data_IF_427693904362
#
_entry.id   IF_427693904362
#
_cell.length_a   1.000
_cell.length_b   1.000
_cell.length_c   1.000
_cell.angle_alpha   90.00
_cell.angle_beta   90.00
_cell.angle_gamma   90.00
#
_symmetry.space_group_name_H-M   'P 1'
#
loop_
_entity.id
_entity.type
_entity.pdbx_description
1 polymer ?
#
# COMPACT_ATOMS: atom_id res chain seq x y z
N UNK A 1 -20.84 -8.36 7.59
CA UNK A 1 -19.85 -7.38 7.58
C UNK A 1 -21.02 -6.15 7.53
N UNK A 2 -21.14 -4.83 8.27
CA UNK A 2 -21.68 -3.39 8.08
C UNK A 2 -20.87 -2.57 8.62
N UNK A 3 -21.07 -1.41 8.39
CA UNK A 3 -20.99 -0.48 8.89
C UNK A 3 -21.65 0.25 10.14
N UNK A 4 -21.20 0.36 11.17
CA UNK A 4 -21.49 1.19 12.56
C UNK A 4 -21.26 2.94 12.16
N UNK A 5 -21.67 3.90 13.27
CA UNK A 5 -20.92 4.54 13.34
C UNK A 5 -21.27 4.92 15.04
N UNK A 6 -20.10 5.80 15.04
CA UNK A 6 -19.43 5.88 16.39
C UNK A 6 -19.25 7.71 16.58
N UNK A 7 -20.17 8.68 17.46
CA UNK A 7 -20.28 9.24 17.91
C UNK A 7 -18.96 10.00 19.31
N UNK A 8 -18.38 10.78 18.24
CA UNK A 8 -17.66 11.17 19.75
C UNK A 8 -16.95 12.65 19.40
N UNK A 9 -17.01 13.24 20.35
CA UNK A 9 -16.44 14.77 20.34
C UNK A 9 -17.58 15.52 18.84
N UNK A 10 -18.61 15.00 18.81
CA UNK A 10 -19.54 15.83 17.70
C UNK A 10 -19.24 15.43 16.47
N UNK A 11 -18.10 14.69 16.34
CA UNK A 11 -17.53 13.93 15.19
C UNK A 11 -18.34 12.55 14.57
N UNK A 12 -19.02 11.93 14.06
CA UNK A 12 -19.43 10.80 12.86
C UNK A 12 -17.88 10.09 12.98
N UNK A 13 -17.86 9.16 13.27
CA UNK A 13 -17.00 7.72 12.99
C UNK A 13 -17.11 6.59 12.04
N UNK A 14 -16.45 6.23 11.10
CA UNK A 14 -17.45 5.45 10.40
C UNK A 14 -16.36 4.01 11.20
N UNK A 15 -17.43 2.30 11.30
CA UNK A 15 -16.68 1.59 11.84
C UNK A 15 -17.20 0.43 11.02
N UNK A 16 -15.92 0.14 10.04
CA UNK A 16 -16.00 -1.24 9.28
C UNK A 16 -16.54 -2.59 10.45
N UNK A 17 -17.47 -3.18 10.69
CA UNK A 17 -17.44 -3.99 11.90
C UNK A 17 -17.80 -5.64 10.43
N UNK A 18 -17.22 -6.36 11.63
CA UNK A 18 -18.00 -8.24 11.64
C UNK A 18 -17.42 -8.71 12.60
N UNK A 19 -18.36 -9.44 13.57
CA UNK A 19 -18.97 -10.83 14.32
C UNK A 19 -18.83 -11.89 13.86
N UNK A 20 -17.58 -12.70 14.52
CA UNK A 20 -16.96 -13.77 14.06
C UNK A 20 -16.26 -14.75 15.15
N UNK A 21 -17.11 -15.50 15.62
CA UNK A 21 -16.81 -16.38 16.56
C UNK A 21 -15.74 -17.78 16.05
N UNK A 22 -15.37 -17.87 14.78
CA UNK A 22 -14.71 -18.79 14.57
C UNK A 22 -13.43 -19.10 15.32
N UNK A 23 -12.58 -17.91 15.77
CA UNK A 23 -11.93 -17.71 16.56
C UNK A 23 -11.58 -16.89 17.73
N UNK A 24 -10.75 -17.13 18.65
CA UNK A 24 -11.29 -16.21 20.10
C UNK A 24 -10.23 -15.15 20.25
N UNK A 25 -10.15 -14.43 18.84
CA UNK A 25 -9.86 -13.46 18.10
C UNK A 25 -10.19 -12.33 18.28
N UNK A 26 -9.76 -10.74 17.96
CA UNK A 26 -10.20 -9.74 17.91
C UNK A 26 -8.59 -8.89 17.09
N UNK A 27 -9.49 -8.25 16.03
CA UNK A 27 -8.75 -7.22 15.38
C UNK A 27 -9.81 -5.96 15.53
N UNK A 28 -8.59 -4.41 15.38
CA UNK A 28 -9.19 -3.57 15.54
C UNK A 28 -7.84 -2.64 14.85
N UNK A 29 -8.17 -1.44 13.71
CA UNK A 29 -7.50 -1.34 13.45
C UNK A 29 -8.03 0.39 13.06
N UNK A 30 -7.10 1.64 13.53
CA UNK A 30 -7.47 2.78 12.95
C UNK A 30 -7.05 3.14 11.69
N UNK A 31 -6.86 3.68 11.03
CA UNK A 31 -6.60 4.21 9.65
C UNK A 31 -7.09 5.88 9.47
N UNK A 32 -5.31 6.37 9.28
CA UNK A 32 -6.29 7.72 9.49
C UNK A 32 -5.66 8.24 7.98
N UNK A 33 -7.08 8.86 7.51
CA UNK A 33 -6.54 9.21 5.97
C UNK A 33 -5.84 10.26 5.85
N UNK A 34 -5.30 10.73 5.02
CA UNK A 34 -4.18 11.77 4.35
C UNK A 34 -3.52 12.37 5.65
N UNK A 35 -2.83 10.94 6.04
CA UNK A 35 -2.01 11.03 7.25
C UNK A 35 -0.59 9.87 7.23
N UNK A 36 0.08 9.35 5.80
CA UNK A 36 0.67 8.82 5.12
C UNK A 36 1.77 9.72 4.77
N UNK A 37 3.01 9.17 3.96
CA UNK A 37 4.48 9.97 3.57
C UNK A 37 3.69 10.85 2.91
N UNK A 38 2.52 10.89 2.01
CA UNK A 38 2.27 11.83 1.05
C UNK A 38 1.90 13.39 2.28
N UNK A 39 2.37 13.36 3.16
CA UNK A 39 2.02 14.04 4.22
C UNK A 39 3.47 14.86 4.78
N UNK A 40 4.54 13.96 4.37
CA UNK A 40 5.60 14.20 4.85
C UNK A 40 6.05 15.83 4.61
N UNK A 41 5.54 16.54 3.87
CA UNK A 41 6.28 18.08 3.45
C UNK A 41 7.69 18.31 2.33
N UNK A 42 8.52 18.74 3.79
CA UNK A 42 9.81 19.08 3.13
C UNK A 42 10.58 17.82 3.57
N UNK A 43 10.13 17.24 4.86
CA UNK A 43 11.17 15.94 5.86
C UNK A 43 10.47 14.64 5.16
N UNK A 44 11.24 14.54 3.78
CA UNK A 44 10.78 12.89 3.82
C UNK A 44 10.97 11.75 4.64
N UNK A 45 10.32 10.57 5.07
CA UNK A 45 10.69 9.86 6.35
C UNK A 45 9.57 10.44 7.31
N UNK A 46 9.25 11.39 7.50
CA UNK A 46 9.01 12.28 8.67
C UNK A 46 7.68 11.38 9.35
N UNK A 47 6.66 11.04 8.65
CA UNK A 47 5.18 10.15 8.47
C UNK A 47 5.86 8.77 9.21
N UNK A 48 6.46 7.98 8.48
CA UNK A 48 7.13 6.68 8.59
C UNK A 48 8.17 6.82 10.06
N UNK A 49 8.76 7.63 10.35
CA UNK A 49 9.85 7.73 11.78
C UNK A 49 8.64 7.88 12.61
N UNK A 50 7.69 8.80 12.89
CA UNK A 50 6.49 8.89 13.83
C UNK A 50 5.92 7.64 14.01
N UNK A 51 5.57 7.23 12.94
CA UNK A 51 5.34 5.59 13.76
C UNK A 51 6.10 4.97 14.23
N UNK A 52 7.16 4.90 13.41
CA UNK A 52 8.38 3.68 14.58
C UNK A 52 8.60 4.86 16.12
N UNK A 53 8.42 5.67 16.19
CA UNK A 53 8.30 6.46 17.70
C UNK A 53 7.12 5.68 18.63
N UNK A 54 5.85 5.78 17.76
CA UNK A 54 5.02 5.40 18.31
C UNK A 54 5.21 3.91 19.11
N UNK A 55 5.53 3.33 18.43
CA UNK A 55 6.38 1.70 18.65
C UNK A 55 7.40 1.38 20.12
N UNK A 56 7.82 2.62 20.10
CA UNK A 56 8.47 2.84 21.33
C UNK A 56 7.82 3.22 22.89
N UNK A 57 6.06 2.81 22.29
CA UNK A 57 5.15 2.51 23.69
C UNK A 57 5.61 3.41 24.12
N UNK A 58 5.04 3.88 25.58
CA UNK A 58 4.06 5.27 26.60
C UNK A 58 5.47 5.79 27.79
N UNK A 59 5.58 7.44 27.71
CA UNK A 59 6.19 7.93 28.59
C UNK A 59 6.21 6.93 30.20
N UNK A 60 5.31 6.80 30.45
CA UNK A 60 4.96 5.53 31.59
C UNK A 60 6.01 4.65 32.18
N UNK A 61 6.01 3.70 30.87
CA UNK A 61 6.51 2.43 31.07
C UNK A 61 7.83 2.40 30.66
N UNK A 62 8.16 3.18 29.25
CA UNK A 62 9.11 3.11 28.15
C UNK A 62 8.83 1.74 27.60
N UNK A 63 9.74 1.78 26.64
CA UNK A 63 10.08 0.69 25.10
C UNK A 63 9.48 -0.79 25.74
N UNK A 64 10.77 -1.27 27.03
CA UNK A 64 10.87 -2.55 27.12
C UNK A 64 9.69 -2.98 28.24
N UNK A 65 9.02 -2.33 29.11
CA UNK A 65 8.06 -2.54 29.95
C UNK A 65 6.61 -2.36 28.94
N UNK A 66 6.50 -1.66 28.37
CA UNK A 66 5.40 -1.37 27.83
C UNK A 66 5.41 -3.02 26.95
N UNK A 67 6.44 -3.04 25.99
CA UNK A 67 6.37 -4.24 25.00
C UNK A 67 6.03 -5.80 25.83
N UNK A 68 6.72 -5.48 26.95
CA UNK A 68 6.91 -6.91 28.03
C UNK A 68 5.39 -6.99 28.56
N UNK A 69 4.75 -5.79 28.54
CA UNK A 69 3.06 -5.91 29.06
C UNK A 69 2.28 -6.44 28.04
N UNK A 70 2.20 -6.44 26.73
CA UNK A 70 1.67 -6.95 25.22
C UNK A 70 1.87 -7.94 25.12
N UNK A 71 3.41 -8.40 25.06
CA UNK A 71 3.92 -9.95 24.90
C UNK A 71 3.52 -10.64 25.92
N UNK A 72 3.04 -10.98 26.70
CA UNK A 72 2.90 -11.81 27.81
C UNK A 72 1.42 -12.08 27.91
N UNK A 73 0.44 -11.30 27.31
CA UNK A 73 -0.70 -11.09 26.78
C UNK A 73 -1.03 -11.70 25.08
N UNK A 74 0.35 -12.23 24.39
CA UNK A 74 -0.22 -11.92 22.91
C UNK A 74 -0.95 -11.03 22.47
N UNK A 75 -0.82 -10.02 23.04
CA UNK A 75 -1.43 -8.25 22.39
C UNK A 75 0.10 -7.93 21.06
N UNK A 76 -0.81 -8.03 19.82
CA UNK A 76 0.36 -6.94 18.99
C UNK A 76 -0.51 -5.71 19.15
N UNK A 77 0.43 -4.93 18.77
CA UNK A 77 -0.45 -3.25 18.90
C UNK A 77 0.74 -2.74 18.32
N UNK A 78 0.78 -1.97 17.09
CA UNK A 78 1.56 -1.54 15.97
C UNK A 78 1.43 -0.18 15.34
N UNK A 79 2.12 1.06 15.00
CA UNK A 79 2.04 1.77 14.07
C UNK A 79 2.69 2.07 12.76
N UNK A 80 2.01 2.07 11.61
CA UNK A 80 2.69 1.96 10.62
C UNK A 80 2.03 3.07 9.54
N UNK A 81 2.66 3.18 8.53
CA UNK A 81 2.68 4.54 7.70
C UNK A 81 2.61 4.13 6.51
N UNK A 82 1.86 3.71 5.30
CA UNK A 82 1.96 3.94 4.35
C UNK A 82 1.95 5.09 3.46
N UNK A 83 1.55 5.41 1.84
CA UNK A 83 1.61 6.60 1.13
C UNK A 83 0.36 7.54 1.41
N UNK A 84 -0.93 6.97 1.82
CA UNK A 84 -1.77 8.09 2.13
C UNK A 84 -2.54 7.95 3.50
N UNK A 85 -1.79 6.44 4.18
CA UNK A 85 -2.75 6.54 5.48
C UNK A 85 -1.47 6.27 6.53
N UNK A 86 -1.79 6.43 7.79
CA UNK A 86 -1.87 6.07 8.72
C UNK A 86 -2.49 5.01 9.68
N UNK A 87 -1.79 4.02 10.49
CA UNK A 87 -2.52 2.98 10.85
C UNK A 87 -1.86 3.12 11.97
N UNK A 88 -3.03 2.34 13.42
CA UNK A 88 -3.08 1.85 14.09
C UNK A 88 -3.54 0.80 14.57
N UNK A 89 -2.87 -0.65 14.53
CA UNK A 89 -3.45 -1.89 14.67
C UNK A 89 -3.38 -2.72 16.10
N UNK A 90 -4.39 -3.07 16.81
CA UNK A 90 -4.57 -4.52 17.55
C UNK A 90 -4.72 -5.22 16.98
N UNK A 91 -4.33 -6.43 17.55
CA UNK A 91 -4.45 -8.04 17.36
C UNK A 91 -4.56 -8.53 18.45
N UNK A 92 -5.80 -9.67 19.58
CA UNK A 92 -5.62 -10.51 20.27
C UNK A 92 -6.04 -10.73 20.53
N UNK A 93 -6.40 -11.75 21.56
CA UNK A 93 -7.41 -12.60 22.20
C UNK A 93 -8.29 -11.81 23.00
N UNK A 94 -9.73 -12.21 22.60
CA UNK A 94 -10.99 -11.76 22.88
C UNK A 94 -10.52 -10.92 24.32
N UNK A 95 -10.07 -12.10 25.40
CA UNK A 95 -10.06 -11.76 26.98
C UNK A 95 -9.01 -10.35 27.24
N UNK A 96 -8.38 -9.99 26.36
CA UNK A 96 -7.21 -9.18 26.06
C UNK A 96 -8.21 -7.41 25.80
N UNK A 97 -8.94 -7.61 25.04
CA UNK A 97 -9.38 -6.69 24.09
C UNK A 97 -9.37 -5.29 24.96
N UNK A 98 -10.14 -5.43 26.00
CA UNK A 98 -10.03 -4.05 26.72
C UNK A 98 -8.82 -3.84 27.29
N UNK A 99 -7.92 -4.40 27.41
CA UNK A 99 -6.56 -4.32 28.31
C UNK A 99 -5.98 -3.83 27.29
N UNK A 100 -5.70 -4.11 26.39
CA UNK A 100 -5.13 -3.71 24.69
C UNK A 100 -5.55 -2.50 24.05
N UNK A 101 -6.90 -2.12 24.75
CA UNK A 101 -7.78 -0.60 24.35
C UNK A 101 -7.30 0.57 25.13
N UNK A 102 -7.20 0.09 26.17
CA UNK A 102 -6.46 0.67 27.74
C UNK A 102 -4.94 1.10 27.33
N UNK A 103 -4.47 0.15 26.77
CA UNK A 103 -2.71 0.12 26.08
C UNK A 103 -2.82 1.36 24.62
N UNK A 104 -3.74 0.88 24.26
CA UNK A 104 -3.86 2.26 22.95
C UNK A 104 -4.21 3.57 23.68
N UNK A 105 -5.13 3.80 24.17
CA UNK A 105 -5.18 4.73 25.13
C UNK A 105 -4.07 5.26 25.98
N UNK A 106 -3.80 4.70 26.28
CA UNK A 106 -2.00 5.30 27.24
C UNK A 106 -1.19 5.36 26.03
N UNK A 107 -0.96 4.97 24.95
CA UNK A 107 0.53 5.50 23.46
C UNK A 107 0.07 6.35 23.20
N UNK A 108 -1.40 6.73 23.24
CA UNK A 108 -1.75 7.96 22.32
C UNK A 108 -1.59 9.24 23.34
N UNK A 109 -2.16 9.04 24.27
CA UNK A 109 -2.27 10.04 24.90
C UNK A 109 -0.62 10.29 25.84
N UNK A 110 0.45 9.83 26.02
CA UNK A 110 1.18 10.14 26.44
C UNK A 110 2.43 9.35 25.56
N UNK A 111 2.90 9.29 24.13
CA UNK A 111 3.54 8.08 23.92
C UNK A 111 5.20 8.82 23.74
N UNK A 112 5.84 7.72 24.24
CA UNK A 112 7.35 8.03 24.74
C UNK A 112 8.63 9.36 23.77
N UNK A 113 8.20 10.08 23.55
CA UNK A 113 8.49 11.01 22.96
C UNK A 113 9.69 11.82 23.60
N UNK A 114 11.05 11.08 23.25
CA UNK A 114 11.99 11.33 24.22
C UNK A 114 13.13 11.69 22.83
N UNK A 115 14.23 12.78 23.11
CA UNK A 115 14.98 12.64 22.16
C UNK A 115 15.88 11.36 22.31
N UNK A 116 16.23 10.68 23.29
CA UNK A 116 16.98 9.56 23.47
C UNK A 116 16.15 8.26 22.01
N UNK A 117 14.82 8.60 22.35
CA UNK A 117 14.06 7.38 21.55
C UNK A 117 13.90 7.96 20.32
N UNK A 118 14.21 9.87 19.95
CA UNK A 118 13.89 9.70 18.15
C UNK A 118 15.52 9.46 18.06
N UNK A 119 16.76 9.46 18.68
CA UNK A 119 17.94 9.51 18.16
C UNK A 119 18.15 7.90 17.75
N UNK A 120 17.62 6.96 18.59
CA UNK A 120 17.60 5.31 18.47
C UNK A 120 17.17 5.00 16.85
N UNK A 121 15.88 5.64 16.88
CA UNK A 121 14.90 5.37 15.67
C UNK A 121 15.33 6.09 14.73
N UNK A 122 16.26 7.22 14.60
CA UNK A 122 16.91 7.96 13.59
C UNK A 122 18.06 6.50 13.88
N UNK A 123 18.91 6.11 13.82
CA UNK A 123 19.86 5.23 13.97
C UNK A 123 19.34 4.10 13.30
N UNK A 124 18.62 3.50 13.52
CA UNK A 124 17.77 2.05 12.90
C UNK A 124 17.50 2.63 11.66
N UNK A 125 16.28 3.69 11.23
CA UNK A 125 16.33 3.96 10.44
C UNK A 125 17.35 4.44 9.18
N UNK A 126 18.25 4.96 9.49
CA UNK A 126 19.56 5.36 9.02
C UNK A 126 20.37 3.95 8.03
N UNK A 127 20.48 2.93 9.35
CA UNK A 127 21.10 1.42 8.97
C UNK A 127 20.43 0.83 7.86
N UNK A 128 18.09 1.21 7.80
CA UNK A 128 17.80 0.84 7.02
C UNK A 128 18.05 1.34 5.32
N UNK A 129 18.64 2.76 5.26
CA UNK A 129 18.08 3.59 4.30
C UNK A 129 20.12 2.71 3.48
N UNK A 130 20.68 2.58 4.39
CA UNK A 130 22.11 2.10 3.85
C UNK A 130 22.39 0.71 3.56
N UNK A 131 21.26 -0.31 4.60
CA UNK A 131 20.90 -1.67 3.72
C UNK A 131 19.87 -1.51 2.11
N UNK A 132 19.23 -0.42 2.10
CA UNK A 132 18.54 -0.37 0.73
C UNK A 132 18.81 0.56 -0.06
N UNK A 133 20.69 1.03 -0.07
CA UNK A 133 21.10 1.68 -1.13
C UNK A 133 21.54 0.36 -1.46
N UNK A 134 22.27 -0.83 -1.19
CA UNK A 134 22.72 -1.77 -1.52
C UNK A 134 21.86 -3.03 -2.13
N UNK A 135 20.24 -2.36 -2.08
CA UNK A 135 19.15 -3.46 -2.39
C UNK A 135 18.93 -2.97 -4.19
N UNK A 136 19.81 -3.77 -4.92
CA UNK A 136 18.89 -3.37 -6.56
C UNK A 136 17.78 -3.48 -6.73
N UNK A 137 16.68 -4.32 -6.36
CA UNK A 137 15.67 -3.72 -6.39
C UNK A 137 15.25 -2.46 -6.08
N UNK A 138 15.31 -2.25 -4.89
CA UNK A 138 14.83 -0.65 -4.14
C UNK A 138 15.57 0.21 -4.75
N UNK A 139 16.57 0.38 -4.84
CA UNK A 139 17.22 1.23 -5.99
C UNK A 139 16.68 1.76 -7.32
N UNK A 140 16.61 0.44 -7.98
CA UNK A 140 15.87 0.67 -9.36
C UNK A 140 14.36 1.00 -9.57
N UNK A 141 13.80 0.69 -8.36
CA UNK A 141 12.25 0.72 -8.29
C UNK A 141 12.38 2.28 -7.63
N UNK A 142 13.48 2.94 -7.06
CA UNK A 142 13.03 4.27 -6.89
C UNK A 142 13.30 5.41 -7.57
N UNK A 143 14.42 4.83 -8.62
CA UNK A 143 15.03 5.44 -9.89
C UNK A 143 13.63 5.53 -10.77
N UNK A 144 12.71 4.48 -10.50
CA UNK A 144 11.50 4.38 -11.38
C UNK A 144 10.51 5.56 -11.06
N UNK A 145 10.46 5.90 -10.09
CA UNK A 145 9.61 6.83 -9.32
C UNK A 145 10.01 8.56 -9.03
N UNK A 146 11.27 8.38 -9.63
CA UNK A 146 11.95 9.60 -9.48
C UNK A 146 11.82 10.29 -10.96
N UNK A 147 11.52 9.32 -12.25
CA UNK A 147 11.06 9.29 -13.34
C UNK A 147 9.79 9.80 -13.69
N UNK A 148 8.80 8.90 -12.84
CA UNK A 148 7.43 8.71 -13.25
C UNK A 148 6.66 10.47 -12.15
N UNK A 149 7.32 10.62 -11.33
CA UNK A 149 6.79 12.07 -10.55
C UNK A 149 8.00 12.85 -9.94
N UNK A 150 8.68 13.42 -11.09
CA UNK A 150 9.63 14.22 -10.86
C UNK A 150 9.07 15.10 -9.67
N UNK A 151 9.39 16.02 -8.97
CA UNK A 151 9.83 17.05 -8.02
C UNK A 151 8.64 16.49 -7.21
N UNK A 152 7.64 15.29 -7.23
CA UNK A 152 6.63 15.46 -5.97
C UNK A 152 7.19 14.55 -5.12
N UNK A 153 6.56 14.43 -3.83
CA UNK A 153 6.61 13.60 -2.95
C UNK A 153 6.55 11.99 -2.74
N UNK A 154 5.87 11.48 -4.13
CA UNK A 154 6.20 10.23 -4.76
C UNK A 154 7.37 9.87 -5.05
N UNK A 155 8.03 10.57 -5.80
CA UNK A 155 9.17 10.94 -6.32
C UNK A 155 10.56 10.58 -4.75
N UNK A 156 10.27 10.95 -3.58
CA UNK A 156 11.12 10.63 -2.76
C UNK A 156 10.81 9.80 -1.62
N UNK A 157 11.96 9.12 -0.84
CA UNK A 157 11.79 7.35 -0.09
C UNK A 157 10.80 7.79 0.94
N UNK A 158 10.07 7.18 0.73
CA UNK A 158 9.09 6.94 2.02
C UNK A 158 9.45 6.46 3.46
N UNK A 159 10.64 5.92 3.19
CA UNK A 159 11.78 5.46 4.85
C UNK A 159 12.21 6.87 4.58
N UNK A 160 12.38 8.05 3.60
CA UNK A 160 13.61 9.23 3.89
C UNK A 160 14.55 9.07 3.45
N UNK A 161 15.49 10.27 3.75
CA UNK A 161 16.98 10.59 3.17
C UNK A 161 17.70 10.62 4.41
N UNK A 162 19.20 10.51 4.11
CA UNK A 162 20.14 10.37 5.08
C UNK A 162 20.04 12.22 5.69
N UNK A 163 19.66 12.64 5.08
CA UNK A 163 19.61 14.38 4.81
C UNK A 163 18.61 14.47 5.67
N UNK A 164 17.64 14.00 5.14
CA UNK A 164 15.79 14.21 5.70
C UNK A 164 16.07 13.67 7.27
N UNK A 165 16.25 12.39 7.63
CA UNK A 165 16.04 11.87 8.53
C UNK A 165 16.84 12.57 9.64
N UNK A 166 17.99 13.01 9.87
CA UNK A 166 19.14 13.48 10.35
C UNK A 166 18.47 14.89 10.90
N UNK A 167 17.41 15.81 9.69
CA UNK A 167 17.07 16.75 10.10
C UNK A 167 15.51 16.78 10.79
N UNK A 168 14.88 15.72 10.73
CA UNK A 168 13.49 15.81 11.85
C UNK A 168 13.60 15.87 13.36
N UNK A 169 13.41 16.82 13.72
CA UNK A 169 13.35 16.87 15.39
C UNK A 169 12.12 16.34 15.97
N UNK A 170 12.50 16.19 17.29
CA UNK A 170 11.18 15.86 18.33
C UNK A 170 10.06 16.45 18.29
N UNK A 171 10.30 18.10 17.65
CA UNK A 171 8.96 18.68 17.47
C UNK A 171 8.04 18.54 16.34
N UNK A 172 8.83 18.31 15.33
CA UNK A 172 8.48 18.26 13.73
C UNK A 172 7.41 16.50 13.99
N UNK A 173 8.34 15.56 15.08
CA UNK A 173 7.11 14.61 15.18
C UNK A 173 6.06 14.83 15.91
N UNK A 174 5.98 15.64 16.90
CA UNK A 174 4.76 16.18 17.80
C UNK A 174 4.23 16.75 17.42
N UNK A 175 4.33 17.40 16.41
CA UNK A 175 3.49 18.37 15.62
C UNK A 175 2.87 17.46 13.96
N UNK A 176 3.81 16.57 13.78
CA UNK A 176 3.40 15.35 12.64
C UNK A 176 1.85 14.51 13.42
N UNK A 177 2.10 13.95 14.12
CA UNK A 177 1.18 13.33 14.96
C UNK A 177 -0.05 13.97 15.45
N UNK A 178 0.20 15.14 16.20
CA UNK A 178 -1.03 16.15 16.39
C UNK A 178 -1.88 16.71 15.40
N UNK A 179 -1.08 17.02 14.45
CA UNK A 179 -1.93 17.63 13.28
C UNK A 179 -2.68 16.12 12.47
N UNK A 180 -1.85 15.18 12.27
CA UNK A 180 -2.41 13.92 11.59
C UNK A 180 -3.65 12.64 12.17
N UNK A 181 -3.59 12.72 13.73
CA UNK A 181 -3.80 11.70 14.15
C UNK A 181 -4.84 12.47 14.71
N UNK A 182 -6.36 12.77 14.32
CA UNK A 182 -7.42 12.74 14.72
C UNK A 182 -8.66 12.62 14.09
N UNK A 183 -9.96 13.04 14.96
CA UNK A 183 -11.16 12.03 14.44
C UNK A 183 -11.95 12.40 13.13
N UNK A 184 -12.19 13.40 12.29
CA UNK A 184 -12.47 14.02 11.23
C UNK A 184 -11.65 12.92 10.07
N UNK A 185 -11.05 12.12 10.32
CA UNK A 185 -10.15 11.48 9.44
C UNK A 185 -9.79 10.04 9.72
N UNK A 186 -10.45 9.74 10.47
CA UNK A 186 -10.82 8.44 11.19
C UNK A 186 -11.56 7.10 10.27
N UNK A 187 -11.03 6.61 9.81
CA UNK A 187 -11.73 5.11 9.63
C UNK A 187 -11.48 4.00 10.34
N UNK A 188 -12.36 3.35 11.45
CA UNK A 188 -12.15 2.49 12.28
C UNK A 188 -12.39 0.90 11.34
N UNK A 189 -11.88 -0.22 11.39
CA UNK A 189 -12.18 -1.55 11.16
C UNK A 189 -11.84 -2.39 12.28
N UNK A 190 -13.19 -3.05 12.79
CA UNK A 190 -13.32 -4.14 14.09
C UNK A 190 -13.86 -5.15 13.17
N UNK A 191 -12.99 -6.11 14.26
CA UNK A 191 -14.05 -7.83 14.11
C UNK A 191 -13.24 -8.58 14.78
N UNK A 192 -13.95 -9.93 14.99
CA UNK A 192 -13.80 -10.54 15.55
C UNK A 192 -14.48 -11.56 16.77
N UNK A 193 -14.48 -12.33 17.76
CA UNK A 193 -15.09 -12.72 18.63
C UNK A 193 -15.55 -11.68 19.71
N UNK A 194 -16.39 -10.84 19.03
CA UNK A 194 -16.61 -9.35 19.48
C UNK A 194 -18.31 -9.17 19.35
N UNK A 195 -19.04 -8.46 20.12
CA UNK A 195 -20.13 -7.21 19.48
C UNK A 195 -20.54 -6.11 19.65
N UNK A 196 -21.54 -5.61 19.24
CA UNK A 196 -21.26 -4.23 18.91
C UNK A 196 -21.17 -3.63 19.84
N UNK A 197 -21.58 -3.71 21.49
CA UNK A 197 -21.22 -3.28 22.46
C UNK A 197 -19.91 -2.51 22.72
N UNK A 198 -18.37 -3.78 22.20
CA UNK A 198 -17.44 -3.17 22.52
C UNK A 198 -17.24 -2.05 21.55
N UNK A 199 -18.12 -1.61 20.79
CA UNK A 199 -17.90 0.00 20.30
C UNK A 199 -17.76 0.67 21.22
N UNK A 200 -18.37 0.79 22.34
CA UNK A 200 -18.79 2.08 23.42
C UNK A 200 -16.98 1.72 24.19
N UNK A 201 -16.37 1.06 24.68
CA UNK A 201 -14.64 1.11 24.79
C UNK A 201 -14.33 1.56 23.87
N UNK A 202 -13.73 1.18 21.94
CA UNK A 202 -13.43 2.11 21.34
C UNK A 202 -13.91 3.32 21.23
N UNK A 203 -15.11 4.31 21.79
CA UNK A 203 -15.40 5.28 21.71
C UNK A 203 -14.75 5.86 22.77
N UNK A 204 -14.69 5.44 24.07
CA UNK A 204 -13.75 5.60 24.97
C UNK A 204 -12.04 6.10 25.00
N UNK A 205 -11.55 5.15 24.05
CA UNK A 205 -10.35 5.46 23.75
C UNK A 205 -9.95 6.67 22.71
N UNK A 206 -11.34 6.58 21.63
CA UNK A 206 -11.00 7.88 20.63
C UNK A 206 -11.13 9.14 21.08
N UNK A 207 -11.63 9.16 22.58
CA UNK A 207 -12.18 10.06 23.00
C UNK A 207 -10.54 11.06 23.40
N UNK A 208 -9.42 10.27 23.48
CA UNK A 208 -8.34 11.30 23.43
C UNK A 208 -7.55 12.57 22.36
N UNK A 209 -8.44 11.55 20.92
CA UNK A 209 -8.09 12.18 19.53
C UNK A 209 -9.07 13.71 19.80
N UNK A 210 -8.30 14.99 19.39
CA UNK A 210 -8.99 15.85 18.93
C UNK A 210 -9.76 16.00 17.42
N UNK A 211 -10.93 16.45 17.09
CA UNK A 211 -12.05 16.51 16.34
C UNK A 211 -11.19 16.49 14.87
N UNK A 212 -10.43 17.64 14.51
CA UNK A 212 -9.64 18.05 13.24
C UNK A 212 -10.50 18.49 12.41
N UNK A 213 -9.96 18.59 10.67
CA UNK A 213 -10.50 18.97 9.50
C UNK A 213 -10.49 18.14 9.13
N UNK A 214 -11.55 17.83 7.74
CA UNK A 214 -11.31 17.06 6.49
C UNK A 214 -10.26 17.27 5.89
N UNK A 215 -9.06 16.44 5.88
CA UNK A 215 -8.76 16.38 4.52
C UNK A 215 -8.51 15.67 2.87
N UNK A 216 -8.22 16.72 1.93
CA UNK A 216 -8.17 16.07 1.03
C UNK A 216 -6.68 15.19 0.57
N UNK A 217 -6.66 14.38 0.02
CA UNK A 217 -5.29 13.51 -0.55
C UNK A 217 -5.20 14.36 -2.12
N UNK A 218 -4.04 14.78 -1.92
CA UNK A 218 -3.56 15.30 -3.45
C UNK A 218 -3.62 13.92 -4.54
N UNK A 219 -3.41 14.40 -5.80
CA UNK A 219 -3.80 13.48 -6.53
C UNK A 219 -2.65 13.81 -7.72
N UNK A 220 -1.69 12.77 -7.72
CA UNK A 220 -0.28 12.99 -8.72
C UNK A 220 -0.67 11.93 -10.24
N UNK A 221 -0.16 12.72 -11.08
CA UNK A 221 -0.35 12.46 -12.50
C UNK A 221 1.34 11.75 -12.58
N UNK A 222 1.74 10.41 -13.45
CA UNK A 222 3.03 10.35 -14.01
C UNK A 222 3.48 11.21 -15.01
N UNK A 223 4.45 11.09 -15.06
CA UNK A 223 5.20 11.54 -16.64
C UNK A 223 4.58 10.76 -17.40
N UNK A 224 4.62 11.70 -18.78
CA UNK A 224 4.39 11.13 -19.92
C UNK A 224 5.40 11.22 -21.00
N UNK A 225 6.59 11.57 -20.24
CA UNK A 225 7.71 11.71 -21.36
C UNK A 225 8.40 10.53 -21.76
N UNK A 226 8.12 9.24 -21.64
CA UNK A 226 9.20 8.73 -21.98
C UNK A 226 10.92 7.82 -21.67
N UNK A 227 10.66 8.51 -20.30
CA UNK A 227 12.21 8.54 -20.09
C UNK A 227 12.76 7.47 -19.81
N UNK A 228 14.71 7.32 -19.67
CA UNK A 228 14.88 6.31 -19.31
C UNK A 228 16.17 6.23 -18.50
N UNK A 229 16.08 5.89 -17.46
CA UNK A 229 17.86 5.95 -16.71
C UNK A 229 18.75 4.79 -16.46
N UNK A 230 19.62 4.34 -16.38
CA UNK A 230 20.31 3.76 -16.13
C UNK A 230 20.97 3.90 -15.01
N UNK A 231 21.35 2.98 -13.69
CA UNK A 231 21.98 2.98 -12.42
C UNK A 231 22.87 2.24 -12.49
N UNK A 232 24.81 2.35 -12.63
CA UNK A 232 25.47 1.64 -13.11
C UNK A 232 25.94 1.07 -11.72
N UNK A 233 25.68 -0.29 -11.16
CA UNK A 233 26.44 -1.23 -9.75
C UNK A 233 26.92 -2.03 -10.59
N UNK A 234 28.07 -2.70 -9.24
CA UNK A 234 28.42 -4.14 -9.69
C UNK A 234 27.50 -4.73 -9.29
N UNK A 235 26.89 -5.85 -10.75
CA UNK A 235 25.78 -6.97 -10.43
C UNK A 235 25.71 -7.59 -11.89
N UNK A 236 25.53 -9.05 -10.97
CA UNK A 236 25.69 -10.47 -11.98
C UNK A 236 24.18 -9.85 -13.06
N UNK A 237 23.00 -9.13 -12.24
CA UNK A 237 21.80 -9.51 -13.85
C UNK A 237 21.40 -7.53 -13.50
N UNK A 238 20.66 -7.34 -14.47
CA UNK A 238 20.25 -6.09 -14.96
C UNK A 238 18.53 -6.12 -14.16
N UNK A 239 18.55 -5.17 -13.24
CA UNK A 239 17.16 -4.84 -12.67
C UNK A 239 16.10 -3.73 -13.39
N UNK A 240 16.01 -4.13 -14.19
CA UNK A 240 14.55 -3.32 -14.87
C UNK A 240 13.40 -3.00 -14.08
N UNK A 241 13.15 -1.68 -13.60
CA UNK A 241 11.44 -1.50 -13.73
C UNK A 241 11.12 -0.33 -14.82
N UNK A 242 9.55 -0.72 -14.97
CA UNK A 242 9.12 -0.34 -16.33
C UNK A 242 7.53 0.70 -15.41
N UNK A 243 7.23 1.52 -16.18
CA UNK A 243 5.69 2.47 -15.77
C UNK A 243 5.36 3.39 -16.66
N UNK A 244 3.96 3.26 -17.37
CA UNK A 244 3.85 4.30 -17.09
C UNK A 244 2.33 4.98 -17.19
N UNK A 245 1.51 5.80 -17.31
CA UNK A 245 -0.04 6.29 -17.17
C UNK A 245 -0.80 5.45 -17.53
N UNK A 246 -1.13 5.49 -16.37
CA UNK A 246 -2.87 4.58 -16.50
C UNK A 246 -3.83 5.16 -15.38
N UNK A 247 -4.88 6.00 -16.21
CA UNK A 247 -5.58 6.94 -15.78
C UNK A 247 -7.11 6.11 -16.18
N UNK A 248 -6.93 5.16 -14.89
CA UNK A 248 -8.22 4.40 -14.62
C UNK A 248 -9.16 5.19 -14.06
N UNK A 249 -10.58 5.28 -14.51
CA UNK A 249 -11.77 5.35 -13.77
C UNK A 249 -11.91 4.45 -12.61
N UNK A 250 -12.08 5.53 -11.61
CA UNK A 250 -12.73 4.34 -10.28
C UNK A 250 -13.71 2.96 -11.04
N UNK A 251 -14.88 3.53 -11.59
CA UNK A 251 -15.99 2.83 -12.16
C UNK A 251 -15.60 1.36 -13.48
N UNK A 252 -14.24 1.59 -13.66
CA UNK A 252 -13.41 0.55 -14.70
C UNK A 252 -11.84 0.14 -14.08
N UNK A 253 -12.29 0.30 -13.10
CA UNK A 253 -10.99 -0.60 -12.05
C UNK A 253 -11.31 -1.85 -11.94
N UNK A 254 -12.08 -2.89 -12.28
CA UNK A 254 -12.57 -4.27 -12.50
C UNK A 254 -11.68 -4.72 -13.87
N UNK A 255 -12.05 -3.95 -14.65
CA UNK A 255 -11.35 -4.02 -16.65
C UNK A 255 -9.77 -3.82 -16.21
N UNK A 256 -9.27 -2.76 -15.74
CA UNK A 256 -8.03 -2.51 -15.39
C UNK A 256 -7.20 -4.22 -14.88
N UNK A 257 -7.94 -4.57 -13.70
CA UNK A 257 -7.80 -5.88 -12.94
C UNK A 257 -7.71 -7.08 -14.11
N UNK A 258 -8.75 -7.04 -14.58
CA UNK A 258 -8.89 -8.04 -15.69
C UNK A 258 -7.83 -8.15 -17.04
N UNK A 259 -7.51 -6.92 -17.25
CA UNK A 259 -6.58 -6.27 -18.24
C UNK A 259 -5.26 -6.57 -18.07
N UNK A 260 -4.69 -5.83 -16.28
CA UNK A 260 -2.90 -6.49 -16.07
C UNK A 260 -3.00 -7.57 -15.86
N UNK A 261 -4.28 -8.61 -15.30
CA UNK A 261 -4.16 -9.66 -14.64
C UNK A 261 -3.27 -10.62 -16.59
N UNK A 262 -3.77 -10.21 -17.50
CA UNK A 262 -3.65 -10.64 -18.55
C UNK A 262 -2.43 -10.73 -18.84
N UNK A 263 -1.81 -9.42 -19.43
CA UNK A 263 -0.79 -8.64 -19.34
C UNK A 263 0.27 -9.08 -18.64
N UNK A 264 0.48 -9.52 -17.07
CA UNK A 264 1.11 -9.56 -16.29
C UNK A 264 1.06 -10.37 -15.35
N UNK A 265 0.02 -10.11 -14.76
CA UNK A 265 0.33 -10.66 -13.23
C UNK A 265 -0.32 -11.95 -12.91
N UNK A 266 -0.85 -12.32 -14.10
CA UNK A 266 -1.57 -13.92 -14.19
C UNK A 266 -0.57 -14.64 -13.93
N UNK A 267 0.73 -14.24 -13.68
CA UNK A 267 1.74 -15.48 -13.66
C UNK A 267 2.44 -15.97 -15.55
N UNK A 268 2.17 -17.38 -14.97
CA UNK A 268 2.39 -18.03 -16.15
C UNK A 268 1.57 -18.51 -17.24
N UNK A 269 0.71 -18.08 -16.58
CA UNK A 269 -0.64 -17.76 -17.51
C UNK A 269 -0.39 -16.22 -18.69
N UNK A 270 0.34 -15.31 -18.52
CA UNK A 270 0.39 -13.77 -18.54
C UNK A 270 1.15 -13.64 -19.77
N UNK A 271 0.95 -12.71 -20.87
CA UNK A 271 1.81 -12.30 -21.65
C UNK A 271 3.15 -11.87 -21.76
N UNK A 272 3.55 -11.54 -20.57
CA UNK A 272 4.69 -11.10 -20.44
C UNK A 272 5.58 -12.47 -20.25
N UNK A 273 4.91 -12.77 -18.95
CA UNK A 273 5.77 -14.41 -18.98
C UNK A 273 6.02 -15.39 -19.81
N UNK A 274 4.96 -15.53 -20.68
CA UNK A 274 4.90 -16.18 -21.90
C UNK A 274 5.74 -15.81 -22.98
N UNK A 275 5.73 -14.42 -23.66
CA UNK A 275 7.11 -14.03 -24.56
C UNK A 275 8.17 -13.89 -23.67
N UNK A 276 8.72 -13.57 -22.34
CA UNK A 276 9.68 -13.10 -22.14
C UNK A 276 10.72 -14.60 -21.31
N UNK A 277 9.79 -15.46 -20.39
CA UNK A 277 10.28 -16.87 -19.89
C UNK A 277 10.45 -17.89 -21.13
N UNK A 278 9.15 -18.37 -21.28
CA UNK A 278 8.47 -19.86 -21.86
C UNK A 278 9.05 -19.72 -23.00
N UNK A 279 9.12 -18.83 -24.41
CA UNK A 279 9.71 -18.68 -25.30
C UNK A 279 10.92 -18.29 -25.66
N UNK A 280 11.69 -17.00 -24.71
CA UNK A 280 13.04 -16.83 -25.05
C UNK A 280 13.96 -16.82 -23.88
N UNK A 281 13.24 -17.15 -22.17
CA UNK A 281 14.61 -17.74 -21.56
C UNK A 281 15.40 -16.47 -20.63
N UNK A 282 14.58 -15.33 -21.11
CA UNK A 282 15.17 -13.89 -20.79
C UNK A 282 15.19 -13.82 -19.61
N UNK A 283 14.10 -14.18 -18.65
CA UNK A 283 13.69 -14.24 -17.09
C UNK A 283 13.52 -14.91 -16.35
N UNK A 284 13.30 -15.71 -15.12
CA UNK A 284 13.00 -16.55 -14.27
C UNK A 284 11.44 -15.59 -13.85
N UNK A 285 11.28 -14.19 -13.84
CA UNK A 285 10.02 -13.77 -13.80
C UNK A 285 10.29 -12.23 -14.08
N UNK A 286 8.95 -12.07 -15.16
CA UNK A 286 8.38 -10.72 -15.25
C UNK A 286 7.32 -10.66 -15.12
N UNK A 287 6.48 -9.22 -14.04
CA UNK A 287 5.29 -8.90 -14.39
C UNK A 287 5.01 -7.50 -14.92
N UNK A 288 3.82 -6.92 -15.24
CA UNK A 288 3.31 -5.69 -14.88
C UNK A 288 1.84 -5.92 -14.33
N UNK A 289 1.32 -4.66 -13.68
CA UNK A 289 0.36 -4.59 -12.72
C UNK A 289 -0.59 -3.24 -13.09
N UNK A 290 -1.38 -3.25 -12.24
CA UNK A 290 -1.98 -1.61 -12.18
C UNK A 290 -1.46 -1.36 -10.66
N UNK A 291 -0.99 0.49 -10.27
CA UNK A 291 -1.43 0.97 -9.67
C UNK A 291 -2.40 1.57 -9.25
N UNK A 292 -3.89 1.55 -8.78
CA UNK A 292 -4.41 2.68 -8.81
C UNK A 292 -5.28 2.57 -7.52
N UNK A 293 -4.24 3.57 -6.89
CA UNK A 293 -4.40 4.20 -5.92
C UNK A 293 -5.18 5.68 -5.60
N UNK A 294 -5.83 6.12 -4.86
CA UNK A 294 -6.83 7.58 -5.03
C UNK A 294 -5.76 8.60 -5.22
N UNK A 295 -4.62 8.53 -4.89
CA UNK A 295 -3.37 9.55 -4.70
C UNK A 295 -2.56 9.53 -6.11
N UNK A 296 -2.63 8.41 -6.64
CA UNK A 296 -2.00 8.24 -7.78
C UNK A 296 -2.16 6.74 -8.93
N UNK A 297 -2.27 6.91 -10.19
CA UNK A 297 -2.72 5.84 -10.85
C UNK A 297 -1.73 5.14 -11.94
N UNK A 298 -1.50 3.99 -12.42
CA UNK A 298 0.00 4.26 -13.20
C UNK A 298 0.20 2.17 -13.38
N UNK A 299 0.44 2.10 -14.60
CA UNK A 299 0.63 0.76 -15.19
C UNK A 299 2.41 0.57 -14.41
N UNK A 300 2.83 -0.55 -13.85
CA UNK A 300 4.13 -0.89 -13.26
C UNK A 300 4.25 -2.09 -13.53
N UNK A 301 5.70 -2.59 -13.58
CA UNK A 301 6.52 -3.53 -13.83
C UNK A 301 7.54 -3.53 -13.78
N UNK A 302 8.50 -4.75 -13.35
CA UNK A 302 9.34 -5.46 -13.12
C UNK A 302 9.64 -6.22 -13.99
N UNK A 303 11.03 -6.94 -13.87
CA UNK A 303 12.05 -7.84 -14.60
C UNK A 303 13.39 -7.83 -14.27
N UNK A 304 13.88 -8.98 -14.36
CA UNK A 304 15.08 -9.22 -13.77
C UNK A 304 16.12 -10.05 -15.03
N UNK A 305 16.99 -10.03 -15.81
CA UNK A 305 17.86 -10.36 -16.74
C UNK A 305 19.46 -10.63 -17.00
N UNK A 306 19.84 -11.41 -17.60
CA UNK A 306 21.57 -10.81 -17.66
C UNK A 306 21.97 -9.53 -18.01
N UNK A 307 22.62 -9.23 -18.11
CA UNK A 307 23.07 -7.68 -18.37
C UNK A 307 22.85 -7.77 -19.83
N UNK A 308 23.49 -8.87 -20.85
CA UNK A 308 23.96 -8.57 -22.00
C UNK A 308 22.69 -8.70 -22.67
N UNK A 309 21.53 -9.13 -21.80
CA UNK A 309 20.57 -9.33 -22.73
C UNK A 309 19.13 -8.35 -22.18
N UNK A 310 19.72 -7.09 -21.60
CA UNK A 310 18.78 -5.91 -21.18
C UNK A 310 18.19 -5.65 -22.11
N UNK A 311 18.58 -5.44 -23.44
CA UNK A 311 18.49 -4.53 -24.14
C UNK A 311 17.47 -5.07 -25.34
N UNK A 312 17.83 -6.59 -25.46
CA UNK A 312 16.62 -7.37 -26.11
C UNK A 312 15.46 -7.44 -25.13
N UNK A 313 15.47 -7.79 -23.74
CA UNK A 313 14.24 -7.38 -22.64
C UNK A 313 13.57 -6.36 -22.80
N UNK A 314 13.68 -5.46 -23.05
CA UNK A 314 13.64 -4.31 -22.88
C UNK A 314 12.43 -3.46 -23.93
N UNK A 315 13.53 -4.48 -25.24
CA UNK A 315 12.58 -4.41 -26.67
C UNK A 315 11.37 -5.11 -26.54
N UNK A 316 11.65 -6.15 -26.17
CA UNK A 316 10.13 -7.49 -25.99
C UNK A 316 9.15 -6.99 -24.90
N UNK A 317 9.24 -5.96 -23.96
CA UNK A 317 8.33 -5.80 -22.94
C UNK A 317 7.64 -4.21 -23.81
N UNK A 318 8.32 -3.52 -24.57
CA UNK A 318 7.67 -2.74 -25.59
C UNK A 318 6.96 -2.93 -26.57
N UNK A 319 7.35 -3.90 -27.29
CA UNK A 319 6.34 -4.64 -28.35
C UNK A 319 5.29 -5.26 -27.97
N UNK A 320 5.56 -6.09 -26.50
CA UNK A 320 4.63 -6.89 -26.09
C UNK A 320 3.46 -5.64 -25.65
N UNK A 321 3.39 -4.49 -24.79
CA UNK A 321 2.72 -3.78 -24.47
C UNK A 321 1.74 -3.10 -25.63
N UNK A 322 3.00 -2.70 -26.67
CA UNK A 322 2.41 -2.05 -27.77
C UNK A 322 0.91 -3.33 -28.39
N UNK A 323 1.76 -4.45 -28.75
CA UNK A 323 0.82 -5.38 -29.46
C UNK A 323 -0.39 -5.29 -28.69
N UNK A 324 -0.73 -5.39 -26.84
CA UNK A 324 -1.58 -5.67 -26.61
C UNK A 324 -2.65 -4.55 -26.06
N UNK A 325 -2.49 -3.16 -26.13
CA UNK A 325 -2.95 -1.52 -26.62
C UNK A 325 -3.63 -1.63 -27.80
N UNK A 326 -2.85 -2.34 -29.12
CA UNK A 326 -3.57 -2.34 -30.18
C UNK A 326 -4.38 -3.28 -30.58
N UNK A 327 -3.98 -4.60 -30.43
CA UNK A 327 -4.54 -5.86 -30.82
C UNK A 327 -5.73 -6.23 -30.13
N UNK A 328 -5.77 -5.56 -28.77
CA UNK A 328 -6.41 -6.32 -26.84
C UNK A 328 -5.73 -7.62 -26.82
N UNK A 329 -7.08 -8.83 -26.69
CA UNK A 329 -7.19 -9.45 -25.98
C UNK A 329 -8.01 -10.45 -26.50
N UNK A 330 -7.50 -11.97 -26.35
CA UNK A 330 -8.52 -13.20 -27.21
C UNK A 330 -9.64 -13.56 -26.45
N UNK A 331 -10.55 -13.98 -26.63
CA UNK A 331 -11.11 -14.90 -25.98
C UNK A 331 -11.11 -15.71 -25.08
N UNK A 332 -10.23 -16.49 -25.50
CA UNK A 332 -9.60 -17.23 -24.47
C UNK A 332 -8.53 -17.26 -23.41
N UNK A 333 -7.94 -15.97 -23.44
CA UNK A 333 -7.11 -15.38 -22.27
C UNK A 333 -8.54 -14.14 -21.37
N UNK A 334 -9.27 -13.78 -21.86
CA UNK A 334 -10.21 -14.00 -21.25
C UNK A 334 -11.06 -14.64 -20.32
N UNK A 335 -11.31 -15.58 -21.14
CA UNK A 335 -12.61 -16.79 -20.06
C UNK A 335 -10.97 -17.85 -18.86
N UNK A 336 -9.78 -17.28 -19.52
CA UNK A 336 -8.88 -18.05 -18.64
C UNK A 336 -8.81 -17.17 -17.15
N UNK A 337 -8.52 -15.42 -17.55
CA UNK A 337 -8.82 -14.55 -16.92
C UNK A 337 -9.67 -14.94 -15.65
N UNK A 338 -11.04 -14.64 -16.12
CA UNK A 338 -12.75 -14.58 -15.31
C UNK A 338 -12.35 -15.92 -14.56
N UNK A 339 -11.63 -16.97 -15.20
CA UNK A 339 -11.90 -18.63 -14.54
C UNK A 339 -11.16 -18.47 -13.62
N UNK A 340 -9.87 -17.42 -13.67
CA UNK A 340 -8.72 -17.70 -12.29
C UNK A 340 -9.28 -16.89 -11.38
N UNK A 341 -9.80 -15.36 -11.77
CA UNK A 341 -10.35 -14.40 -10.92
C UNK A 341 -11.69 -14.31 -10.03
N UNK A 342 -12.24 -15.07 -10.51
CA UNK A 342 -13.67 -15.93 -9.90
C UNK A 342 -13.49 -16.83 -9.33
N UNK A 343 -12.54 -17.59 -9.39
CA UNK A 343 -12.13 -19.07 -9.03
C UNK A 343 -11.53 -18.66 -7.57
N UNK A 344 -10.41 -17.80 -7.86
CA UNK A 344 -9.79 -17.02 -6.46
C UNK A 344 -10.97 -17.06 -5.18
N UNK A 345 -12.05 -16.05 -4.73
CA UNK A 345 -12.90 -15.87 -4.23
C UNK A 345 -13.08 -16.45 -3.19
N UNK A 346 -12.87 -17.51 -2.68
CA UNK A 346 -12.59 -18.64 -1.48
C UNK A 346 -11.71 -18.47 -0.57
N UNK A 347 -10.74 -18.18 -1.43
CA UNK A 347 -9.14 -17.68 -0.80
C UNK A 347 -8.99 -16.82 -0.02
N UNK A 348 -9.91 -15.72 -1.02
CA UNK A 348 -9.37 -14.13 -0.76
C UNK A 348 -10.28 -13.71 0.53
N UNK A 349 -11.24 -14.71 0.89
CA UNK A 349 -12.24 -14.26 1.65
C UNK A 349 -12.03 -14.83 3.04
N UNK A 350 -11.08 -16.42 3.09
CA UNK A 350 -11.13 -17.55 4.03
C UNK A 350 -10.97 -16.78 5.27
N UNK A 351 -9.93 -15.91 5.61
CA UNK A 351 -10.23 -15.08 7.17
C UNK A 351 -10.08 -14.13 7.32
N UNK A 352 -10.61 -14.26 8.62
CA UNK A 352 -11.27 -12.80 9.11
C UNK A 352 -10.56 -11.43 9.17
N UNK A 353 -8.99 -11.43 8.52
CA UNK A 353 -8.26 -10.53 8.59
C UNK A 353 -8.29 -10.41 7.06
N UNK A 354 -8.37 -11.26 6.11
CA UNK A 354 -8.51 -10.89 4.49
C UNK A 354 -10.13 -10.29 4.38
N UNK A 355 -10.47 -10.69 5.54
CA UNK A 355 -12.03 -10.09 4.92
C UNK A 355 -12.13 -8.30 5.35
N UNK A 356 -11.52 -8.10 6.54
CA UNK A 356 -11.70 -7.26 7.11
C UNK A 356 -10.78 -6.52 5.63
N UNK A 357 -9.82 -6.52 6.00
CA UNK A 357 -8.92 -5.91 4.51
C UNK A 357 -9.42 -5.26 2.99
N UNK A 358 -10.06 -6.36 2.72
CA UNK A 358 -11.24 -6.10 1.65
C UNK A 358 -12.14 -4.78 2.46
N UNK A 359 -12.88 -4.95 3.02
CA UNK A 359 -14.03 -3.88 3.05
C UNK A 359 -13.08 -2.98 3.92
N UNK A 360 -12.11 -2.49 4.30
CA UNK A 360 -11.15 -1.31 4.48
C UNK A 360 -10.86 -0.91 3.22
N UNK A 361 -10.48 -1.53 2.78
CA UNK A 361 -10.48 -1.14 1.07
C UNK A 361 -11.22 -0.41 0.12
N UNK A 362 -12.61 -1.05 0.16
CA UNK A 362 -13.79 -0.74 -0.28
C UNK A 362 -14.60 0.53 0.25
N UNK A 363 -14.41 0.67 1.55
CA UNK A 363 -14.83 1.87 2.38
C UNK A 363 -14.05 2.64 2.47
N UNK A 364 -12.88 2.81 2.01
CA UNK A 364 -11.57 3.80 1.98
C UNK A 364 -11.90 4.20 0.65
N UNK A 365 -12.52 3.62 -0.32
CA UNK A 365 -12.17 4.32 -1.81
C UNK A 365 -13.40 4.69 -2.01
N UNK A 366 -14.25 3.92 -1.85
CA UNK A 366 -15.56 4.32 -2.14
C UNK A 366 -17.14 5.35 -1.23
N UNK A 367 -16.38 4.84 0.03
CA UNK A 367 -17.55 4.93 1.69
C UNK A 367 -18.63 4.35 1.57
N UNK A 368 -18.35 3.11 1.00
CA UNK A 368 -19.47 2.00 1.17
C UNK A 368 -18.93 0.47 0.94
N UNK A 369 -19.56 -0.29 1.46
CA UNK A 369 -19.10 -1.84 1.43
C UNK A 369 -19.75 -2.67 0.30
N UNK A 370 -19.28 -3.91 -0.14
CA UNK A 370 -19.55 -5.18 -1.29
C UNK A 370 -19.14 -4.55 -2.49
N UNK A 371 -18.47 -3.26 -3.11
CA UNK A 371 -17.86 -2.89 -4.09
C UNK A 371 -16.95 -4.00 -4.64
N UNK A 372 -16.14 -4.69 -3.71
CA UNK A 372 -15.66 -5.71 -4.57
C UNK A 372 -16.10 -6.91 -4.85
N UNK A 373 -17.44 -7.30 -4.20
CA UNK A 373 -18.34 -8.59 -4.87
C UNK A 373 -19.08 -7.89 -5.97
N UNK A 374 -19.42 -6.76 -6.10
CA UNK A 374 -20.21 -5.69 -7.63
C UNK A 374 -18.89 -6.27 -8.36
N UNK A 375 -17.84 -6.15 -8.42
CA UNK A 375 -16.66 -6.00 -9.14
C UNK A 375 -16.75 -7.83 -9.84
N UNK A 376 -16.79 -8.76 -9.25
CA UNK A 376 -16.55 -10.07 -9.56
C UNK A 376 -17.88 -10.23 -10.28
N UNK A 377 -18.92 -9.40 -10.36
CA UNK A 377 -19.72 -9.54 -10.81
C UNK A 377 -19.81 -8.98 -12.27
N UNK A 378 -18.97 -8.23 -12.42
CA UNK A 378 -18.64 -7.27 -13.57
C UNK A 378 -18.04 -7.99 -14.53
N UNK A 379 -17.12 -8.58 -13.88
CA UNK A 379 -15.92 -9.09 -14.17
C UNK A 379 -16.63 -10.99 -15.07
N UNK A 380 -17.76 -11.10 -14.63
CA UNK A 380 -18.39 -12.13 -14.77
C UNK A 380 -18.87 -12.01 -16.12
N UNK A 381 -19.85 -10.97 -16.18
CA UNK A 381 -20.61 -10.81 -16.92
C UNK A 381 -19.72 -9.34 -18.34
N UNK A 382 -18.09 -9.31 -18.24
CA UNK A 382 -17.24 -8.57 -19.15
C UNK A 382 -17.27 -9.05 -20.86
N UNK A 383 -17.76 -8.56 -21.50
CA UNK A 383 -17.43 -8.92 -23.09
C UNK A 383 -16.19 -9.03 -23.45
N UNK A 384 -15.49 -9.47 -24.37
CA UNK A 384 -14.85 -9.58 -25.09
C UNK A 384 -14.60 -8.08 -25.72
N UNK A 385 -15.42 -7.51 -26.39
CA UNK A 385 -15.73 -6.53 -26.93
C UNK A 385 -15.43 -5.16 -26.44
N UNK A 386 -15.96 -4.88 -24.53
CA UNK A 386 -15.90 -4.29 -23.95
C UNK A 386 -14.49 -4.05 -23.00
N UNK A 387 -14.13 -5.13 -22.93
CA UNK A 387 -12.48 -5.19 -22.44
C UNK A 387 -11.30 -4.76 -23.60
N UNK A 388 -11.86 -5.18 -24.61
CA UNK A 388 -11.16 -4.87 -25.66
C UNK A 388 -11.03 -3.11 -26.60
N UNK A 389 -12.03 -2.83 -26.17
CA UNK A 389 -12.41 -1.13 -25.71
C UNK A 389 -11.65 -0.21 -25.09
N UNK A 390 -12.12 -1.07 -23.82
CA UNK A 390 -11.18 -0.52 -22.31
C UNK A 390 -9.75 -0.47 -22.78
N UNK A 391 -8.90 -1.45 -23.61
CA UNK A 391 -7.42 -1.63 -23.51
C UNK A 391 -7.15 -0.80 -23.98
N UNK A 392 -7.62 -0.35 -25.58
CA UNK A 392 -7.50 0.57 -26.81
C UNK A 392 -7.77 1.82 -26.04
N UNK A 393 -8.80 2.36 -25.38
CA UNK A 393 -8.84 3.77 -24.93
C UNK A 393 -7.51 3.73 -24.08
N UNK A 394 -7.09 3.28 -23.20
CA UNK A 394 -5.76 3.31 -22.35
C UNK A 394 -4.12 3.27 -23.32
N UNK A 395 -4.31 3.72 -24.50
CA UNK A 395 -3.02 3.47 -25.02
C UNK A 395 -1.99 4.67 -24.39
N UNK A 396 -1.83 4.91 -23.49
CA UNK A 396 -0.64 6.13 -22.52
C UNK A 396 -0.06 4.87 -22.07
N UNK A 397 -0.58 4.10 -21.46
CA UNK A 397 0.51 2.02 -20.96
C UNK A 397 1.81 2.30 -22.21
N UNK A 398 1.37 2.91 -23.27
CA UNK A 398 2.47 2.65 -24.23
C UNK A 398 3.73 4.01 -23.97
N UNK A 399 3.40 4.90 -23.11
CA UNK A 399 4.28 5.61 -22.85
C UNK A 399 5.02 5.81 -21.45
N UNK A 400 6.09 4.17 -21.59
CA UNK A 400 6.91 3.54 -20.81
C UNK A 400 8.08 4.40 -20.94
N UNK A 401 8.12 4.65 -19.33
CA UNK A 401 9.74 5.20 -18.70
C UNK A 401 10.09 3.75 -18.03
N UNK A 402 11.48 3.73 -18.34
CA UNK A 402 12.49 2.49 -17.34
C UNK A 402 13.42 3.19 -16.76
N UNK A 403 13.26 2.10 -15.88
CA UNK A 403 14.60 2.67 -14.74
C UNK A 403 15.71 1.14 -15.01
N UNK A 404 16.96 1.07 -15.16
CA UNK A 404 17.74 -0.07 -15.28
C UNK A 404 18.89 0.40 -14.20
N UNK A 405 18.95 -0.66 -13.14
CA UNK A 405 20.07 -1.35 -12.62
C UNK A 405 20.93 -2.25 -13.12
N UNK A 406 22.25 -2.15 -13.42
CA UNK A 406 22.78 -2.84 -14.40
C UNK A 406 24.79 -2.86 -14.17
N UNK A 407 25.49 -3.67 -14.05
CA UNK A 407 26.70 -3.53 -14.48
C UNK A 407 26.93 -2.90 -15.64
N UNK A 408 28.30 -2.23 -15.21
CA UNK A 408 29.25 -1.58 -16.49
C UNK A 408 29.49 -2.77 -17.09
N UNK A 409 29.05 -2.42 -18.93
CA UNK A 409 29.78 -3.25 -19.71
C UNK A 409 30.36 -2.94 -20.72
#
# INVERSE_FOLDING_TARGET
>A
MKILDINVKNVKIPVVFESSKAMPVVSLKLVFKAAGSSQNGKLAGLARLSANLLNEGDMKLGSAKFAKELEVRAISLNASCGFETFCIDINCLKEHFAFACGKLKELISAPNLTEEILNRCKTVTLGEIAANENDFDYVARQGLFELLYPKSVLSEPSIGTKKSIKAITLEDVRKFLNEHLDLSNLLCVLGGDIDEKQTKELASVLEILKPGKVRKLERFSPSNKCESSEIIRQSEQAYIYFGAPFNVKPEEKYKAAVATFILGEGGFGSRLMEEIRVKRGLAYSAYARNLLNLSYSQLYGYMQTKNEKKDEAIAVIKEEILKFSKKGVSKAELEQAKKFLLGSLPLRLETLFKRLDIAQGEFYEHGELGAFLKDLDKISALSLSELNSFIKAHAEINQLSFCVLKNEI
#
